data_IF_473771510030
#
_entry.id   IF_473771510030
#
_cell.length_a   1.000
_cell.length_b   1.000
_cell.length_c   1.000
_cell.angle_alpha   90.00
_cell.angle_beta   90.00
_cell.angle_gamma   90.00
#
_symmetry.space_group_name_H-M   'P 1'
#
loop_
_entity.id
_entity.type
_entity.pdbx_description
1 polymer ?
#
# COMPACT_ATOMS: atom_id res chain seq x y z
N UNK A 1 -2.37 -51.46 -3.84
CA UNK A 1 -1.16 -49.98 -3.46
C UNK A 1 -1.45 -49.64 -5.28
N UNK A 2 -2.07 -48.19 -4.51
CA UNK A 2 -3.16 -47.60 -5.66
C UNK A 2 -1.66 -46.77 -5.93
N UNK A 3 -1.40 -46.54 -7.09
CA UNK A 3 -0.36 -45.69 -8.01
C UNK A 3 -1.11 -44.23 -8.36
N UNK A 4 -0.42 -43.33 -7.63
CA UNK A 4 -0.95 -42.08 -7.57
C UNK A 4 -0.35 -41.16 -9.04
N UNK A 5 -1.13 -40.49 -10.05
CA UNK A 5 -0.21 -39.96 -10.67
C UNK A 5 0.32 -38.28 -10.38
N UNK A 6 1.38 -37.93 -10.20
CA UNK A 6 2.44 -36.78 -9.87
C UNK A 6 2.23 -35.95 -11.11
N UNK A 7 2.41 -34.64 -10.89
CA UNK A 7 2.53 -33.88 -12.24
C UNK A 7 3.97 -33.25 -11.76
N UNK A 8 4.67 -33.20 -13.17
CA UNK A 8 6.01 -32.48 -13.33
C UNK A 8 6.07 -31.52 -14.15
N UNK A 9 6.23 -30.51 -13.99
CA UNK A 9 6.46 -29.09 -14.92
C UNK A 9 8.07 -29.72 -15.52
N UNK A 10 8.32 -29.72 -17.02
CA UNK A 10 8.69 -29.62 -18.24
C UNK A 10 8.87 -28.60 -18.92
N UNK A 11 10.13 -27.35 -18.98
CA UNK A 11 10.10 -26.38 -19.59
C UNK A 11 11.00 -26.86 -20.96
N UNK A 12 10.09 -26.64 -21.76
CA UNK A 12 10.32 -27.22 -23.72
C UNK A 12 11.43 -26.07 -24.09
N UNK A 13 11.54 -25.30 -23.66
CA UNK A 13 12.76 -24.09 -24.49
C UNK A 13 13.26 -23.52 -23.04
N UNK A 14 14.76 -23.30 -22.67
CA UNK A 14 15.78 -22.55 -21.99
C UNK A 14 15.11 -21.52 -22.07
N UNK A 15 14.73 -20.69 -23.07
CA UNK A 15 14.77 -19.12 -23.58
C UNK A 15 13.74 -18.94 -22.15
N UNK A 16 12.74 -19.66 -21.85
CA UNK A 16 11.59 -19.07 -20.91
C UNK A 16 12.32 -18.96 -19.41
N UNK A 17 12.90 -20.16 -19.17
CA UNK A 17 13.42 -19.69 -17.74
C UNK A 17 14.53 -18.71 -17.50
N UNK A 18 15.21 -18.42 -18.80
CA UNK A 18 16.50 -16.99 -18.66
C UNK A 18 15.80 -15.71 -18.76
N UNK A 19 14.59 -15.90 -19.27
CA UNK A 19 13.32 -14.50 -19.39
C UNK A 19 12.81 -14.04 -18.52
N UNK A 20 12.26 -15.32 -18.09
CA UNK A 20 11.39 -14.86 -16.23
C UNK A 20 12.56 -14.47 -15.44
N UNK A 21 13.92 -14.99 -15.57
CA UNK A 21 14.70 -14.96 -14.42
C UNK A 21 15.49 -13.19 -14.31
N UNK A 22 15.47 -12.74 -15.95
CA UNK A 22 15.71 -11.53 -16.24
C UNK A 22 14.90 -10.39 -16.37
N UNK A 23 13.34 -10.76 -16.00
CA UNK A 23 12.57 -9.88 -15.59
C UNK A 23 12.33 -9.62 -14.45
N UNK A 24 13.20 -10.70 -13.44
CA UNK A 24 13.23 -10.71 -11.60
C UNK A 24 13.96 -9.67 -11.71
N UNK A 25 15.29 -9.55 -12.72
CA UNK A 25 16.69 -8.49 -12.04
C UNK A 25 15.77 -6.99 -12.30
N UNK A 26 15.40 -7.17 -13.76
CA UNK A 26 14.79 -5.88 -14.35
C UNK A 26 13.48 -4.66 -13.13
N UNK A 27 12.56 -5.89 -12.93
CA UNK A 27 11.44 -5.50 -12.54
C UNK A 27 12.20 -4.84 -10.55
N UNK A 28 13.06 -5.78 -10.44
CA UNK A 28 13.72 -5.42 -8.83
C UNK A 28 14.74 -3.88 -8.84
N UNK A 29 15.07 -4.03 -10.06
CA UNK A 29 15.97 -2.59 -10.03
C UNK A 29 14.92 -1.54 -10.21
N UNK A 30 13.96 -1.62 -11.23
CA UNK A 30 13.10 -0.20 -11.38
C UNK A 30 12.71 -0.26 -10.16
N UNK A 31 11.94 -1.09 -9.15
CA UNK A 31 11.71 -1.14 -7.99
C UNK A 31 12.55 -0.25 -6.87
N UNK A 32 13.27 -0.59 -6.97
CA UNK A 32 14.73 0.29 -6.14
C UNK A 32 15.07 1.67 -6.35
N UNK A 33 14.92 1.42 -7.76
CA UNK A 33 15.20 3.13 -8.46
C UNK A 33 13.66 4.04 -8.02
N UNK A 34 12.82 3.43 -8.15
CA UNK A 34 11.35 3.59 -8.25
C UNK A 34 11.03 4.41 -6.55
N UNK A 35 11.47 3.61 -5.59
CA UNK A 35 11.74 3.25 -4.05
C UNK A 35 12.73 4.74 -3.83
N UNK A 36 13.90 4.87 -3.83
CA UNK A 36 14.95 5.45 -4.13
C UNK A 36 14.48 7.51 -4.25
N UNK A 37 13.76 7.09 -5.49
CA UNK A 37 13.25 8.76 -6.00
C UNK A 37 12.32 9.28 -5.03
N UNK A 38 11.50 8.47 -4.33
CA UNK A 38 10.49 8.92 -3.38
C UNK A 38 11.28 8.89 -2.34
N UNK A 39 12.32 8.34 -1.82
CA UNK A 39 12.99 8.95 -0.76
C UNK A 39 13.64 9.54 -0.84
N UNK A 40 14.59 10.15 -1.96
CA UNK A 40 14.94 11.20 -2.11
C UNK A 40 14.70 12.88 -2.57
N UNK A 41 13.07 12.44 -3.31
CA UNK A 41 12.69 13.52 -3.53
C UNK A 41 11.17 14.05 -3.16
N UNK A 42 11.15 14.46 -1.91
CA UNK A 42 10.15 14.31 -1.08
C UNK A 42 8.80 14.85 -1.22
N UNK A 43 8.67 15.94 -2.26
CA UNK A 43 7.70 16.74 -2.62
C UNK A 43 6.75 16.20 -3.68
N UNK A 44 6.83 15.14 -4.70
CA UNK A 44 5.91 15.25 -5.72
C UNK A 44 5.56 13.89 -6.44
N UNK A 45 6.53 12.68 -6.09
CA UNK A 45 6.70 11.76 -6.78
C UNK A 45 5.62 10.75 -6.32
N UNK A 46 4.66 10.02 -7.05
CA UNK A 46 3.08 9.27 -6.73
C UNK A 46 3.76 8.16 -6.68
N UNK A 47 3.11 7.47 -5.34
CA UNK A 47 3.68 6.40 -4.44
C UNK A 47 3.00 5.06 -5.43
N UNK A 48 2.48 5.39 -6.68
CA UNK A 48 1.58 4.20 -7.87
C UNK A 48 3.35 3.30 -8.24
N UNK A 49 4.23 3.95 -8.61
CA UNK A 49 5.30 3.30 -9.53
C UNK A 49 5.56 2.56 -8.99
N UNK A 50 6.62 2.32 -7.44
CA UNK A 50 7.05 1.15 -6.29
C UNK A 50 6.28 0.36 -6.67
N UNK A 51 4.30 0.78 -6.12
CA UNK A 51 3.46 0.08 -6.02
C UNK A 51 3.48 -1.48 -7.40
N UNK A 52 3.40 -0.61 -8.75
CA UNK A 52 3.58 -1.22 -9.89
C UNK A 52 4.40 -2.56 -10.47
N UNK A 53 5.70 -1.48 -9.68
CA UNK A 53 7.25 -2.68 -9.75
C UNK A 53 7.28 -3.21 -8.87
N UNK A 54 6.95 -3.00 -7.78
CA UNK A 54 6.43 -3.93 -6.69
C UNK A 54 5.28 -5.17 -6.71
N UNK A 55 4.34 -5.11 -7.76
CA UNK A 55 3.54 -6.39 -8.32
C UNK A 55 4.22 -7.10 -9.28
N UNK A 56 5.16 -6.06 -10.20
CA UNK A 56 5.72 -6.88 -11.40
C UNK A 56 6.68 -7.88 -10.72
N UNK A 57 7.67 -7.29 -9.59
CA UNK A 57 8.45 -8.01 -9.20
C UNK A 57 7.93 -9.19 -8.66
N UNK A 58 6.79 -9.06 -7.94
CA UNK A 58 6.17 -9.94 -7.23
C UNK A 58 5.76 -11.61 -7.81
N UNK A 59 5.02 -11.08 -9.04
CA UNK A 59 4.85 -11.93 -9.73
C UNK A 59 5.83 -13.06 -10.77
N UNK A 60 7.20 -11.93 -11.03
CA UNK A 60 8.03 -12.54 -11.66
C UNK A 60 9.11 -13.63 -10.38
N UNK A 61 8.99 -12.86 -9.33
CA UNK A 61 9.25 -13.69 -8.40
C UNK A 61 8.95 -15.25 -8.62
N UNK A 62 7.54 -14.92 -8.11
CA UNK A 62 6.46 -16.40 -8.30
C UNK A 62 6.51 -17.10 -9.18
N UNK A 63 6.53 -16.77 -10.09
CA UNK A 63 6.67 -17.76 -11.62
C UNK A 63 8.35 -18.11 -11.44
N UNK A 64 9.10 -17.31 -11.51
CA UNK A 64 10.73 -17.84 -11.00
C UNK A 64 10.43 -19.23 -10.32
N UNK A 65 10.29 -18.75 -9.06
CA UNK A 65 10.14 -19.80 -8.04
C UNK A 65 9.41 -21.32 -8.19
N UNK A 66 8.05 -20.94 -8.95
CA UNK A 66 7.37 -22.50 -9.62
C UNK A 66 8.15 -23.11 -10.98
N UNK A 67 8.76 -22.06 -11.85
CA UNK A 67 9.55 -22.31 -12.91
C UNK A 67 10.66 -22.72 -13.38
N UNK A 68 12.05 -22.39 -12.47
CA UNK A 68 13.30 -22.41 -12.03
C UNK A 68 13.70 -23.32 -11.53
N UNK A 69 13.86 -25.15 -12.00
CA UNK A 69 14.11 -25.30 -11.33
C UNK A 69 15.64 -25.85 -10.53
N UNK A 70 16.49 -25.05 -11.15
CA UNK A 70 17.71 -25.15 -10.43
C UNK A 70 18.26 -23.90 -9.22
N UNK A 71 18.86 -24.74 -8.30
CA UNK A 71 18.86 -24.11 -7.18
C UNK A 71 19.40 -22.93 -7.41
N UNK A 72 20.68 -22.74 -7.72
CA UNK A 72 22.07 -21.90 -8.19
C UNK A 72 21.29 -20.51 -8.81
N UNK A 73 21.04 -21.27 -9.99
CA UNK A 73 20.67 -20.40 -11.13
C UNK A 73 19.85 -19.00 -10.35
N UNK A 74 18.42 -19.81 -10.09
CA UNK A 74 17.45 -18.62 -9.44
C UNK A 74 18.15 -18.03 -8.10
N UNK A 75 19.12 -18.84 -7.05
CA UNK A 75 19.96 -17.84 -6.01
C UNK A 75 20.68 -16.92 -6.36
N UNK A 76 21.66 -17.04 -7.85
CA UNK A 76 22.50 -16.47 -8.62
C UNK A 76 21.45 -15.19 -8.87
N UNK A 77 20.51 -15.25 -9.50
CA UNK A 77 20.00 -14.40 -9.99
C UNK A 77 18.99 -13.00 -8.76
N UNK A 78 18.37 -14.10 -7.90
CA UNK A 78 17.48 -13.24 -7.33
C UNK A 78 18.72 -12.41 -6.15
N UNK A 79 19.78 -12.89 -5.99
CA UNK A 79 20.97 -12.20 -5.25
C UNK A 79 21.38 -11.12 -6.02
N UNK A 80 21.98 -11.20 -7.17
CA UNK A 80 21.73 -10.35 -8.25
C UNK A 80 20.48 -8.85 -8.39
N UNK A 81 19.44 -9.17 -8.27
CA UNK A 81 18.22 -8.37 -7.94
C UNK A 81 18.22 -7.86 -6.83
N UNK A 82 18.44 -9.00 -5.53
CA UNK A 82 18.35 -7.99 -4.42
C UNK A 82 19.89 -6.76 -4.26
N UNK A 83 20.62 -7.10 -4.17
CA UNK A 83 22.04 -6.07 -4.71
C UNK A 83 21.94 -4.83 -5.34
N UNK A 84 21.06 -5.18 -6.30
CA UNK A 84 20.92 -3.89 -7.34
C UNK A 84 20.61 -2.51 -6.34
N UNK A 85 20.00 -3.22 -5.36
CA UNK A 85 19.50 -2.02 -4.01
C UNK A 85 20.91 -0.70 -3.60
N UNK A 86 21.65 -1.19 -3.73
CA UNK A 86 23.11 -0.67 -3.66
C UNK A 86 23.63 0.45 -4.50
N UNK A 87 23.17 0.31 -5.76
CA UNK A 87 23.61 1.23 -6.77
C UNK A 87 22.86 2.44 -6.72
N UNK A 88 21.57 2.22 -5.44
CA UNK A 88 20.88 3.56 -5.42
C UNK A 88 21.07 3.86 -4.00
N UNK A 89 21.94 3.51 -3.10
CA UNK A 89 22.07 3.93 -1.35
C UNK A 89 23.35 3.17 -1.27
N UNK A 90 24.28 4.01 -1.03
CA UNK A 90 26.02 4.01 -0.57
C UNK A 90 26.19 3.45 0.83
N UNK A 91 25.00 3.17 1.73
CA UNK A 91 25.11 2.89 3.08
C UNK A 91 25.47 1.06 3.16
N UNK A 92 26.94 0.98 3.72
CA UNK A 92 27.31 -0.77 3.87
C UNK A 92 26.52 -1.24 4.75
N UNK A 93 25.81 -0.96 6.12
CA UNK A 93 24.84 -1.59 6.42
C UNK A 93 23.76 -1.66 6.04
N UNK A 94 23.37 -0.91 4.94
CA UNK A 94 22.32 -1.93 4.26
C UNK A 94 22.81 -3.50 3.34
N UNK A 95 23.75 -3.43 3.05
CA UNK A 95 24.94 -4.76 3.10
C UNK A 95 23.73 -6.28 3.94
N UNK A 96 24.06 -6.03 5.21
CA UNK A 96 23.34 -6.70 6.44
C UNK A 96 22.04 -6.87 5.92
N UNK A 97 21.08 -6.37 5.91
CA UNK A 97 19.53 -5.78 5.78
C UNK A 97 19.27 -7.29 4.33
N UNK A 98 20.12 -6.75 2.89
CA UNK A 98 19.72 -7.36 2.01
C UNK A 98 20.05 -8.95 2.07
N UNK A 99 21.17 -9.54 2.81
CA UNK A 99 21.78 -11.06 3.28
C UNK A 99 20.61 -11.30 3.78
N UNK A 100 20.14 -10.70 5.00
CA UNK A 100 19.03 -11.12 5.82
C UNK A 100 18.01 -11.53 4.91
N UNK A 101 17.47 -10.41 4.08
CA UNK A 101 16.39 -10.44 3.21
C UNK A 101 16.37 -11.45 2.62
N UNK A 102 17.65 -11.43 2.13
CA UNK A 102 18.08 -12.75 0.73
C UNK A 102 17.65 -14.22 1.65
N UNK A 103 18.31 -14.27 2.43
CA UNK A 103 18.26 -15.13 2.72
C UNK A 103 16.50 -16.04 3.53
N UNK A 104 15.67 -14.85 4.05
CA UNK A 104 14.21 -14.71 3.90
C UNK A 104 13.75 -15.51 3.00
N UNK A 105 13.86 -14.45 1.73
CA UNK A 105 13.65 -15.29 -0.04
C UNK A 105 13.40 -16.38 0.05
N UNK A 106 14.80 -16.94 0.30
CA UNK A 106 15.28 -18.46 -0.19
C UNK A 106 14.83 -19.24 0.64
N UNK A 107 14.21 -19.35 1.93
CA UNK A 107 13.14 -19.65 2.28
C UNK A 107 11.84 -19.73 1.69
N UNK A 108 11.41 -18.47 1.63
CA UNK A 108 9.81 -18.03 0.68
C UNK A 108 9.74 -19.06 -0.53
N UNK A 109 11.32 -19.58 -1.35
CA UNK A 109 11.00 -19.92 -2.06
C UNK A 109 11.13 -21.74 -2.06
N UNK A 110 11.94 -21.97 -1.02
CA UNK A 110 12.04 -23.55 -0.62
C UNK A 110 10.36 -23.68 0.05
N UNK A 111 9.43 -23.00 1.01
CA UNK A 111 8.31 -23.45 1.31
C UNK A 111 7.61 -23.52 -0.24
N UNK A 112 7.65 -22.77 -1.15
CA UNK A 112 6.58 -22.94 -2.56
C UNK A 112 7.13 -23.70 -3.07
N UNK A 113 8.17 -24.37 -2.88
CA UNK A 113 9.21 -25.85 -4.09
C UNK A 113 8.48 -27.25 -3.32
N UNK A 114 8.52 -26.99 -1.95
CA UNK A 114 8.12 -28.21 -1.52
C UNK A 114 6.84 -28.51 -1.13
N UNK A 115 5.98 -27.29 -1.39
CA UNK A 115 4.54 -27.35 -1.31
C UNK A 115 4.38 -27.81 -2.97
N UNK A 116 4.82 -27.68 -3.88
CA UNK A 116 4.80 -28.19 -5.30
C UNK A 116 5.19 -29.34 -5.50
N UNK A 117 6.03 -29.76 -4.67
CA UNK A 117 6.87 -31.13 -5.00
C UNK A 117 5.41 -32.02 -3.91
N UNK A 118 5.60 -32.02 -3.33
CA UNK A 118 4.56 -32.30 -2.05
C UNK A 118 3.23 -32.84 -2.59
N UNK A 119 2.79 -32.17 -3.28
CA UNK A 119 1.23 -32.62 -3.79
C UNK A 119 1.02 -33.49 -4.99
N UNK A 120 -0.05 -34.32 -5.17
CA UNK A 120 -0.32 -34.61 -6.37
C UNK A 120 -1.02 -33.93 -7.42
N UNK A 121 -1.69 -32.84 -7.16
CA UNK A 121 -1.80 -32.00 -7.84
C UNK A 121 -1.15 -30.61 -7.93
N UNK A 122 -1.07 -30.03 -9.09
CA UNK A 122 -0.02 -28.38 -8.79
C UNK A 122 -0.98 -27.35 -8.52
N UNK A 123 -0.95 -27.22 -7.47
CA UNK A 123 -2.18 -26.02 -7.27
C UNK A 123 -1.31 -24.97 -6.73
N UNK A 124 -0.78 -23.65 -7.71
CA UNK A 124 -0.33 -22.51 -8.07
C UNK A 124 -0.47 -21.73 -6.75
N UNK A 125 -2.10 -21.46 -6.26
CA UNK A 125 -2.52 -20.70 -5.67
C UNK A 125 -1.79 -21.01 -4.26
N UNK A 126 -2.08 -22.69 -3.44
CA UNK A 126 -1.57 -23.02 -2.42
C UNK A 126 -0.18 -22.15 -2.24
N UNK A 127 0.52 -22.98 -3.03
CA UNK A 127 1.74 -23.00 -2.85
C UNK A 127 2.58 -21.31 -3.24
N UNK A 128 1.99 -20.68 -3.88
CA UNK A 128 2.68 -19.17 -3.46
C UNK A 128 1.92 -18.72 -2.30
N UNK A 129 0.55 -19.12 -1.78
CA UNK A 129 -0.28 -18.60 -0.42
C UNK A 129 0.91 -18.87 0.96
N UNK A 130 1.53 -19.93 0.45
CA UNK A 130 2.62 -19.87 1.73
C UNK A 130 4.00 -19.23 1.59
N UNK A 131 4.55 -18.89 0.02
CA UNK A 131 5.51 -18.03 -0.04
C UNK A 131 5.46 -16.53 0.36
N UNK A 132 4.47 -16.27 -0.08
CA UNK A 132 4.16 -15.05 0.12
C UNK A 132 4.79 -13.71 0.72
N UNK A 133 4.43 -14.50 1.91
CA UNK A 133 4.63 -13.56 3.65
C UNK A 133 5.92 -13.49 3.38
N UNK A 134 7.13 -14.50 3.18
CA UNK A 134 8.52 -14.53 3.04
C UNK A 134 8.89 -13.33 1.72
N UNK A 135 8.15 -13.34 1.05
CA UNK A 135 8.33 -12.26 0.04
C UNK A 135 8.21 -10.86 0.80
N UNK A 136 6.92 -10.17 1.04
CA UNK A 136 6.45 -9.46 1.47
C UNK A 136 7.24 -8.82 2.89
N UNK A 137 7.51 -9.87 3.70
CA UNK A 137 8.46 -9.26 4.44
C UNK A 137 9.71 -8.64 4.36
N UNK A 138 10.20 -9.56 3.08
CA UNK A 138 11.75 -9.56 2.78
C UNK A 138 11.71 -8.35 2.12
N UNK A 139 10.95 -7.69 1.52
CA UNK A 139 10.65 -6.69 0.77
C UNK A 139 10.57 -5.54 1.43
N UNK A 140 9.26 -5.58 2.53
CA UNK A 140 9.58 -4.79 3.61
C UNK A 140 11.01 -4.01 4.42
N UNK A 141 11.51 -5.55 5.14
CA UNK A 141 12.65 -5.36 5.61
C UNK A 141 14.11 -4.16 4.67
N UNK A 142 13.95 -4.19 3.08
CA UNK A 142 14.92 -3.59 2.06
C UNK A 142 14.21 -2.31 1.58
N UNK A 143 13.15 -2.29 2.02
CA UNK A 143 12.65 -1.11 2.18
C UNK A 143 12.69 -0.09 2.91
N UNK A 144 12.29 -0.56 4.23
CA UNK A 144 12.15 -0.06 5.32
C UNK A 144 13.89 0.26 5.67
N UNK A 145 14.79 -0.59 5.09
CA UNK A 145 16.17 0.32 5.44
C UNK A 145 16.91 0.94 4.51
N UNK A 146 16.60 1.12 3.41
CA UNK A 146 17.26 1.92 2.63
C UNK A 146 16.28 3.37 3.02
N UNK A 147 15.34 3.22 3.32
CA UNK A 147 14.49 4.30 3.94
C UNK A 147 15.63 4.90 5.52
N UNK A 148 15.59 4.35 6.52
CA UNK A 148 15.99 4.83 7.04
C UNK A 148 17.53 5.10 7.19
N UNK A 149 18.24 4.48 6.34
CA UNK A 149 19.80 4.76 5.68
C UNK A 149 19.71 5.98 4.72
N UNK A 150 18.86 6.21 4.07
CA UNK A 150 18.64 6.86 2.78
C UNK A 150 18.35 8.62 3.32
N UNK A 151 17.55 8.66 5.19
CA UNK A 151 16.84 9.71 5.62
C UNK A 151 17.93 10.08 6.60
N UNK A 152 18.69 9.59 6.81
CA UNK A 152 20.23 9.65 7.99
C UNK A 152 21.30 10.54 6.71
N UNK A 153 21.34 10.28 5.56
CA UNK A 153 22.11 11.17 4.91
C UNK A 153 21.89 12.58 4.42
N UNK A 154 20.25 12.74 4.46
CA UNK A 154 19.50 14.19 4.01
C UNK A 154 20.50 15.30 5.12
N UNK A 155 20.68 15.86 4.70
CA UNK A 155 21.39 17.43 5.68
C UNK A 155 20.05 17.85 6.13
N UNK A 156 20.87 17.73 7.73
CA UNK A 156 19.88 18.42 9.09
C UNK A 156 19.01 19.74 8.32
N UNK A 157 19.22 20.48 7.51
CA UNK A 157 18.59 21.89 7.33
C UNK A 157 17.13 21.36 6.04
N UNK A 158 17.01 20.20 5.90
CA UNK A 158 16.10 19.74 5.34
C UNK A 158 14.90 19.74 5.63
N UNK A 159 13.87 20.79 5.35
CA UNK A 159 12.74 20.64 5.96
C UNK A 159 11.83 19.11 5.75
N UNK A 160 11.56 18.60 6.69
CA UNK A 160 10.21 17.20 6.52
C UNK A 160 9.69 17.57 4.91
N UNK A 161 8.61 16.12 4.20
CA UNK A 161 8.12 16.11 3.30
C UNK A 161 6.98 16.55 3.24
N UNK A 162 6.95 17.71 2.66
CA UNK A 162 5.27 18.28 2.80
C UNK A 162 4.77 17.19 2.41
N UNK A 163 3.45 16.47 2.70
CA UNK A 163 2.56 16.09 2.11
C UNK A 163 1.28 16.78 1.61
N UNK A 164 1.93 16.94 0.04
CA UNK A 164 0.43 17.47 -0.93
C UNK A 164 -0.41 16.30 -1.72
N UNK A 165 -1.47 16.30 -0.83
CA UNK A 165 -2.59 14.77 -1.45
C UNK A 165 -3.38 15.69 -3.17
N UNK A 166 -2.23 15.52 -4.41
CA UNK A 166 -2.85 15.67 -5.22
C UNK A 166 -4.61 15.50 -5.49
N UNK A 167 -4.91 17.11 -6.02
CA UNK A 167 -6.44 16.22 -6.78
C UNK A 167 -7.00 15.03 -6.92
N UNK A 168 -5.89 14.46 -7.80
CA UNK A 168 -6.89 13.31 -8.05
C UNK A 168 -6.55 12.51 -7.55
N UNK A 169 -5.96 12.27 -6.12
CA UNK A 169 -6.10 11.14 -4.97
C UNK A 169 -7.52 11.54 -3.90
N UNK A 170 -7.22 12.86 -3.99
CA UNK A 170 -8.81 13.69 -3.34
C UNK A 170 -9.80 12.55 -4.02
N UNK A 171 -9.82 12.43 -5.47
CA UNK A 171 -11.28 11.61 -5.71
C UNK A 171 -11.16 10.17 -5.68
N UNK A 172 -10.38 9.19 -5.09
CA UNK A 172 -10.90 7.97 -4.80
C UNK A 172 -10.43 8.32 -3.02
N UNK A 173 -10.30 9.32 -2.42
CA UNK A 173 -11.36 9.13 -1.10
C UNK A 173 -12.01 9.64 -0.65
N UNK A 174 -12.89 10.49 -2.13
CA UNK A 174 -14.14 10.30 -2.00
C UNK A 174 -14.70 9.40 -1.95
N UNK A 175 -14.79 8.52 -3.01
CA UNK A 175 -15.48 7.26 -3.10
C UNK A 175 -15.35 6.40 -2.40
N UNK A 176 -14.33 6.08 -1.80
CA UNK A 176 -14.25 5.49 -0.54
C UNK A 176 -15.25 6.16 0.46
N UNK A 177 -15.04 7.49 1.05
CA UNK A 177 -16.07 7.94 2.28
C UNK A 177 -17.65 7.48 2.01
N UNK A 178 -17.44 7.81 0.18
CA UNK A 178 -19.28 7.20 -0.19
C UNK A 178 -19.79 6.24 0.64
N UNK A 179 -19.22 5.69 0.49
CA UNK A 179 -19.34 4.32 1.07
C UNK A 179 -20.10 4.27 2.61
N UNK A 180 -18.72 4.68 3.27
CA UNK A 180 -19.21 4.80 4.64
C UNK A 180 -20.24 5.74 5.23
N UNK A 181 -20.26 7.00 4.23
CA UNK A 181 -21.64 7.74 4.67
C UNK A 181 -22.17 8.77 3.35
N UNK A 182 -23.68 8.33 3.64
CA UNK A 182 -24.30 8.40 2.71
C UNK A 182 -24.62 9.74 2.28
N UNK A 183 -23.92 10.82 3.09
CA UNK A 183 -23.79 12.52 2.51
C UNK A 183 -22.71 12.82 1.65
N UNK A 184 -21.67 11.83 1.75
CA UNK A 184 -20.83 11.88 0.37
C UNK A 184 -21.27 11.14 -0.99
N UNK A 185 -22.56 10.33 -0.85
CA UNK A 185 -23.34 9.75 -1.85
C UNK A 185 -23.58 10.60 -2.75
N UNK A 186 -24.45 11.65 -2.14
CA UNK A 186 -25.27 12.81 -2.72
C UNK A 186 -24.47 13.76 -3.56
N UNK A 187 -23.14 13.65 -2.94
CA UNK A 187 -22.48 14.97 -3.72
C UNK A 187 -20.73 14.16 -4.14
N UNK A 188 -21.47 12.97 -5.58
CA UNK A 188 -20.72 13.20 -6.38
C UNK A 188 -20.38 14.04 -7.49
N UNK A 189 -20.66 14.92 -7.76
CA UNK A 189 -20.72 16.43 -8.32
C UNK A 189 -18.95 17.38 -7.50
N UNK A 190 -18.56 16.96 -8.33
CA UNK A 190 -16.92 17.73 -7.78
C UNK A 190 -17.58 19.18 -7.66
N UNK A 191 -18.49 19.75 -6.65
CA UNK A 191 -18.70 21.27 -6.90
C UNK A 191 -19.45 21.58 -5.39
N UNK A 192 -19.35 20.41 -4.72
CA UNK A 192 -20.23 21.11 -3.43
C UNK A 192 -19.16 21.93 -2.42
N UNK A 193 -19.89 23.18 -2.13
CA UNK A 193 -18.87 23.97 -1.14
C UNK A 193 -19.21 23.58 0.41
N UNK A 194 -18.42 24.04 0.88
CA UNK A 194 -18.30 24.36 2.50
C UNK A 194 -19.90 24.20 3.09
N UNK A 195 -20.74 25.57 2.73
CA UNK A 195 -22.22 25.30 2.89
C UNK A 195 -23.01 24.61 2.69
N UNK A 196 -22.91 24.06 1.32
CA UNK A 196 -24.03 23.56 0.84
C UNK A 196 -23.60 21.87 1.87
N UNK A 197 -21.70 21.37 2.30
CA UNK A 197 -22.29 20.38 2.98
C UNK A 197 -22.59 20.50 4.37
N UNK A 198 -22.93 21.45 5.26
CA UNK A 198 -22.83 21.71 6.45
C UNK A 198 -24.71 21.52 6.07
N UNK A 199 -25.37 22.43 5.48
CA UNK A 199 -26.84 22.45 5.05
C UNK A 199 -27.11 20.82 4.56
N UNK A 200 -26.47 19.64 4.06
CA UNK A 200 -26.68 19.04 3.27
C UNK A 200 -26.56 17.49 5.07
N UNK A 201 -25.77 17.63 5.58
CA UNK A 201 -25.47 16.87 6.46
C UNK A 201 -26.48 17.36 8.16
N UNK A 202 -26.90 18.86 8.18
CA UNK A 202 -27.89 18.96 8.76
C UNK A 202 -29.61 18.39 8.66
N UNK A 203 -29.72 18.20 7.37
CA UNK A 203 -31.08 17.79 6.03
C UNK A 203 -31.01 16.02 6.48
N UNK A 204 -29.75 15.31 6.50
CA UNK A 204 -29.66 13.86 6.78
C UNK A 204 -29.33 13.38 7.89
N UNK A 205 -29.19 14.85 9.00
CA UNK A 205 -28.71 14.18 10.78
C UNK A 205 -29.72 14.82 11.38
N UNK A 206 -31.09 14.09 11.41
CA UNK A 206 -32.27 14.73 12.38
C UNK A 206 -31.49 14.26 14.12
N UNK A 207 -30.67 13.69 14.31
CA UNK A 207 -30.35 14.27 15.60
C UNK A 207 -29.49 15.64 16.24
N UNK A 208 -28.73 15.93 14.65
CA UNK A 208 -27.90 17.16 15.00
C UNK A 208 -28.88 18.50 15.28
N UNK A 209 -30.36 18.18 14.40
CA UNK A 209 -31.11 19.20 14.71
C UNK A 209 -31.63 19.21 16.48
N UNK A 210 -31.85 17.94 17.31
CA UNK A 210 -31.83 17.69 18.62
C UNK A 210 -31.18 18.25 19.35
N UNK A 211 -29.64 18.31 18.82
CA UNK A 211 -28.51 18.54 20.38
C UNK A 211 -28.01 20.17 20.33
N UNK A 212 -28.14 20.63 19.15
CA UNK A 212 -28.39 22.20 19.00
C UNK A 212 -29.63 22.98 20.01
N UNK A 213 -30.59 22.06 20.02
CA UNK A 213 -32.06 22.63 20.82
C UNK A 213 -31.43 22.16 22.47
N UNK A 214 -30.74 21.52 22.75
CA UNK A 214 -30.65 20.91 23.92
C UNK A 214 -29.32 21.81 24.37
N UNK A 215 -28.51 22.88 24.50
CA UNK A 215 -27.43 23.52 24.35
C UNK A 215 -27.52 24.77 24.62
N UNK A 216 -29.06 25.30 24.15
CA UNK A 216 -29.48 26.69 24.56
C UNK A 216 -31.11 26.41 24.79
N UNK A 217 -31.30 26.25 25.95
CA UNK A 217 -32.22 26.49 27.30
C UNK A 217 -33.38 27.45 26.36
N UNK A 218 -33.53 27.44 25.35
CA UNK A 218 -34.93 27.60 24.67
C UNK A 218 -36.07 26.87 24.88
N UNK A 219 -37.21 27.82 25.44
CA UNK A 219 -38.28 27.44 25.86
C UNK A 219 -39.12 26.41 24.90
N UNK A 220 -39.13 25.08 25.37
CA UNK A 220 -40.50 23.78 24.23
C UNK A 220 -41.03 24.25 24.04
N UNK A 221 -41.66 25.83 24.43
CA UNK A 221 -43.13 25.84 23.63
C UNK A 221 -43.20 26.95 22.60
N UNK A 222 -42.25 27.04 22.36
CA UNK A 222 -42.10 27.82 20.86
C UNK A 222 -41.56 26.93 19.56
N UNK A 223 -42.49 25.45 19.40
CA UNK A 223 -42.10 24.97 18.23
C UNK A 223 -43.50 25.28 17.68
N UNK A 224 -43.77 26.98 17.09
CA UNK A 224 -44.77 26.80 15.83
C UNK A 224 -44.46 26.09 14.25
N UNK A 225 -44.61 25.55 13.89
CA UNK A 225 -44.77 25.13 12.46
C UNK A 225 -44.82 26.51 11.68
N UNK A 226 -43.87 26.91 10.72
CA UNK A 226 -44.29 28.31 10.31
C UNK A 226 -43.02 29.74 11.27
N UNK A 227 -42.01 29.26 10.36
CA UNK A 227 -41.36 30.47 10.04
C UNK A 227 -39.98 30.67 10.47
N UNK A 228 -38.69 29.73 10.31
CA UNK A 228 -37.77 29.51 11.18
C UNK A 228 -36.50 29.71 9.25
N UNK A 229 -37.08 30.24 9.13
CA UNK A 229 -36.78 30.12 7.56
C UNK A 229 -34.88 31.04 7.34
N UNK A 230 -34.80 31.89 8.01
CA UNK A 230 -33.27 32.46 7.12
C UNK A 230 -31.55 32.45 8.59
N UNK A 231 -32.31 33.00 9.85
CA UNK A 231 -31.61 33.48 11.19
C UNK A 231 -30.98 32.34 11.47
N UNK A 232 -31.78 31.29 11.83
CA UNK A 232 -30.98 29.26 12.10
C UNK A 232 -30.19 29.25 11.19
N UNK A 233 -30.70 29.42 10.28
CA UNK A 233 -29.62 28.69 8.93
C UNK A 233 -28.26 29.17 8.68
N UNK A 234 -28.56 30.94 8.70
CA UNK A 234 -27.40 31.58 9.05
C UNK A 234 -26.57 31.02 9.79
N UNK A 235 -26.90 30.98 11.28
CA UNK A 235 -26.07 31.06 12.64
C UNK A 235 -25.22 29.39 12.42
N UNK A 236 -26.13 28.42 12.03
CA UNK A 236 -25.47 26.85 11.75
C UNK A 236 -24.42 26.92 10.42
N UNK A 237 -24.88 27.75 9.13
CA UNK A 237 -23.40 27.79 8.60
C UNK A 237 -22.46 28.02 9.10
N UNK A 238 -22.59 29.42 9.92
CA UNK A 238 -21.48 30.52 10.78
C UNK A 238 -20.51 29.63 11.63
N UNK A 239 -21.57 28.76 12.69
CA UNK A 239 -21.17 27.23 13.21
C UNK A 239 -20.45 26.26 12.61
N UNK A 240 -20.56 26.04 11.60
CA UNK A 240 -20.25 24.79 10.86
C UNK A 240 -18.85 25.39 10.31
N UNK A 241 -18.85 27.25 9.75
CA UNK A 241 -17.67 27.20 9.37
C UNK A 241 -16.42 27.17 10.29
N UNK A 242 -17.20 27.82 11.42
CA UNK A 242 -16.16 28.11 12.40
C UNK A 242 -15.67 26.29 12.78
N UNK A 243 -16.16 25.66 13.11
CA UNK A 243 -15.69 24.57 13.34
C UNK A 243 -14.47 23.73 12.61
N UNK A 244 -14.47 23.93 11.12
CA UNK A 244 -13.85 23.55 9.89
C UNK A 244 -12.81 24.65 9.89
N UNK A 245 -12.80 26.18 9.92
CA UNK A 245 -11.83 27.06 10.30
C UNK A 245 -10.71 26.81 11.31
N UNK A 246 -11.73 26.35 12.70
CA UNK A 246 -10.41 25.41 13.64
C UNK A 246 -9.92 24.32 13.42
N UNK A 247 -10.34 23.48 12.05
CA UNK A 247 -9.59 22.38 12.04
C UNK A 247 -8.42 22.73 10.74
N UNK A 248 -8.65 23.36 9.98
CA UNK A 248 -7.79 23.66 8.96
C UNK A 248 -6.71 25.08 9.56
N UNK A 249 -7.31 25.59 10.54
CA UNK A 249 -5.98 26.67 10.89
C UNK A 249 -6.32 27.57 10.43
N UNK A 250 -7.58 28.11 9.27
CA UNK A 250 -7.83 29.67 8.77
C UNK A 250 -8.62 29.58 8.45
N UNK A 251 -9.49 30.73 7.96
CA UNK A 251 -10.98 31.29 7.62
C UNK A 251 -11.26 30.87 6.77
N UNK A 252 -12.50 30.00 7.02
CA UNK A 252 -13.32 29.05 5.51
C UNK A 252 -14.50 29.87 5.05
N UNK A 253 -14.62 30.60 3.68
CA UNK A 253 -15.17 31.53 3.19
C UNK A 253 -16.59 30.65 2.94
N UNK A 254 -16.94 29.46 2.69
CA UNK A 254 -18.28 28.89 2.76
C UNK A 254 -18.33 28.32 1.21
N UNK A 255 -17.61 29.63 -0.15
CA UNK A 255 -18.13 28.93 -1.41
C UNK A 255 -16.50 27.77 -1.87
N UNK A 256 -16.01 27.92 -0.67
CA UNK A 256 -14.48 26.61 -0.76
C UNK A 256 -15.38 25.50 -1.30
N UNK A 257 -14.71 24.67 -2.19
CA UNK A 257 -14.85 23.42 -2.06
C UNK A 257 -14.32 22.39 -0.92
N UNK A 258 -15.36 22.02 -0.41
CA UNK A 258 -15.51 20.82 0.50
C UNK A 258 -14.42 19.54 0.46
N UNK A 259 -13.96 19.40 -0.59
CA UNK A 259 -12.84 18.34 -0.70
C UNK A 259 -11.41 19.15 -0.62
N UNK A 260 -11.30 20.51 -0.93
CA UNK A 260 -10.26 21.28 -1.04
C UNK A 260 -9.53 21.05 0.41
N UNK A 261 -10.83 22.13 1.20
CA UNK A 261 -10.74 22.39 2.66
C UNK A 261 -10.56 20.63 3.64
N UNK A 262 -11.39 19.71 2.95
CA UNK A 262 -10.26 18.32 3.59
C UNK A 262 -9.18 17.44 3.08
N UNK A 263 -8.90 17.80 1.95
CA UNK A 263 -7.49 17.49 1.61
C UNK A 263 -6.21 18.61 2.37
N UNK A 264 -6.84 19.56 2.84
CA UNK A 264 -5.97 20.67 3.53
C UNK A 264 -5.81 20.50 5.12
N UNK A 265 -7.02 19.78 5.49
CA UNK A 265 -6.92 19.36 6.73
C UNK A 265 -6.18 18.15 7.57
N UNK A 266 -6.26 17.06 5.99
CA UNK A 266 -5.30 16.24 5.85
C UNK A 266 -3.77 16.61 6.11
N UNK A 267 -3.73 16.95 5.16
CA UNK A 267 -2.06 17.70 4.63
C UNK A 267 -1.28 18.31 6.07
N UNK A 268 -2.31 19.71 6.59
CA UNK A 268 -1.99 20.08 8.11
C UNK A 268 -1.99 18.94 9.38
N UNK A 269 -3.02 17.69 9.04
CA UNK A 269 -2.88 16.94 10.00
C UNK A 269 -1.43 16.07 9.77
N UNK A 270 -1.12 16.01 8.31
CA UNK A 270 -0.16 14.53 7.97
C UNK A 270 1.16 15.67 8.59
N UNK A 271 1.44 16.69 8.39
CA UNK A 271 1.97 17.50 8.26
C UNK A 271 2.46 18.18 9.71
N UNK A 272 1.46 18.27 10.42
CA UNK A 272 2.16 18.78 11.90
C UNK A 272 2.32 17.33 12.95
N UNK A 273 1.59 15.94 12.25
CA UNK A 273 2.31 15.03 12.82
C UNK A 273 3.96 15.07 12.29
N UNK A 274 4.03 15.13 10.77
CA UNK A 274 5.66 14.81 10.80
C UNK A 274 6.46 15.92 11.39
N UNK A 275 5.98 17.50 11.29
CA UNK A 275 6.49 18.37 11.46
C UNK A 275 6.02 19.22 13.15
N UNK A 276 6.03 17.95 14.66
CA UNK A 276 5.87 17.92 15.48
C UNK A 276 7.18 18.33 15.71
N UNK A 277 7.04 19.81 17.11
CA UNK A 277 8.35 20.76 16.53
C UNK A 277 9.88 19.91 16.36
N UNK A 278 10.43 19.71 15.48
CA UNK A 278 12.10 19.82 15.18
C UNK A 278 12.65 20.44 15.63
N UNK A 279 11.86 21.97 15.88
CA UNK A 279 12.55 23.66 16.23
C UNK A 279 12.32 23.02 17.48
N UNK A 280 12.25 22.30 18.43
CA UNK A 280 12.10 21.94 19.88
C UNK A 280 12.51 20.23 20.74
N UNK A 281 12.49 19.77 19.19
CA UNK A 281 13.27 18.15 19.79
C UNK A 281 14.52 18.47 19.09
N UNK A 282 15.13 18.67 20.48
CA UNK A 282 16.38 18.21 20.51
C UNK A 282 17.27 17.60 19.73
N UNK A 283 18.40 17.92 18.85
CA UNK A 283 18.46 16.88 17.31
C UNK A 283 18.62 15.40 17.63
N UNK A 284 18.76 14.87 19.06
CA UNK A 284 19.50 13.69 19.65
C UNK A 284 18.06 12.57 20.07
N UNK A 285 17.37 12.83 19.29
CA UNK A 285 16.26 11.70 19.61
C UNK A 285 15.83 10.76 18.12
N UNK A 286 17.13 9.96 18.58
CA UNK A 286 17.40 9.28 17.37
C UNK A 286 15.66 8.09 17.42
N UNK A 287 14.85 8.14 18.61
CA UNK A 287 13.62 7.39 18.83
C UNK A 287 12.99 7.43 17.33
N UNK A 288 12.40 8.64 17.37
CA UNK A 288 11.24 8.99 15.82
C UNK A 288 11.74 8.61 14.97
N UNK A 289 13.25 8.48 14.66
CA UNK A 289 13.19 7.47 13.11
C UNK A 289 13.17 6.20 13.54
N UNK A 290 13.26 5.83 14.72
CA UNK A 290 13.21 4.55 14.43
C UNK A 290 11.54 3.80 14.45
N UNK A 291 10.68 4.57 15.01
CA UNK A 291 9.18 5.09 15.14
C UNK A 291 8.70 5.08 14.10
N UNK A 292 9.39 6.02 13.09
CA UNK A 292 8.76 6.04 11.70
C UNK A 292 8.94 4.87 10.78
N UNK A 293 10.63 4.55 10.90
CA UNK A 293 10.84 3.16 9.90
C UNK A 293 10.04 2.16 10.25
N UNK A 294 9.70 1.54 11.71
CA UNK A 294 9.10 0.36 12.17
C UNK A 294 7.42 0.65 11.83
N UNK A 295 6.78 2.23 11.44
CA UNK A 295 5.26 2.29 11.18
C UNK A 295 5.45 2.39 9.39
N UNK A 296 6.37 2.56 8.91
CA UNK A 296 6.26 2.18 7.68
C UNK A 296 6.53 1.02 7.16
N UNK A 297 7.58 0.23 7.77
CA UNK A 297 7.85 -1.39 7.63
C UNK A 297 6.27 -2.22 8.05
N UNK A 298 5.40 -1.71 9.77
CA UNK A 298 4.32 -2.06 9.46
C UNK A 298 3.02 -1.96 7.77
N UNK A 299 3.30 -1.05 7.35
CA UNK A 299 2.34 -0.33 6.51
C UNK A 299 2.48 -1.01 5.31
N UNK A 300 4.04 -1.28 4.93
CA UNK A 300 4.83 -2.21 3.89
C UNK A 300 4.11 -3.31 3.82
N UNK A 301 4.09 -4.17 5.04
CA UNK A 301 3.60 -5.06 5.39
C UNK A 301 2.26 -5.62 5.17
N UNK A 302 1.21 -4.68 5.46
CA UNK A 302 0.11 -4.68 5.59
C UNK A 302 -0.73 -4.53 4.12
N UNK A 303 0.32 -3.61 3.26
CA UNK A 303 0.10 -3.25 2.36
C UNK A 303 0.28 -4.30 1.14
N UNK A 304 0.98 -5.06 1.07
CA UNK A 304 2.02 -6.03 0.43
C UNK A 304 1.25 -7.53 0.67
N UNK A 305 0.59 -7.35 2.07
CA UNK A 305 0.05 -8.71 2.51
C UNK A 305 -1.80 -8.61 2.02
N UNK A 306 -2.18 -7.40 1.87
CA UNK A 306 -3.60 -6.62 1.16
C UNK A 306 -3.11 -7.11 -0.38
N UNK A 307 -2.55 -6.74 -0.62
CA UNK A 307 -2.50 -6.73 -2.48
C UNK A 307 -1.92 -8.52 -3.12
N UNK A 308 -1.26 -8.86 -2.07
CA UNK A 308 -0.51 -10.33 -2.39
C UNK A 308 -1.97 -11.17 -3.04
N UNK A 309 -2.97 -11.45 -2.44
CA UNK A 309 -4.07 -12.68 -2.96
C UNK A 309 -4.03 -12.25 -4.49
N UNK A 310 -4.55 -11.07 -4.89
CA UNK A 310 -4.61 -10.14 -6.46
C UNK A 310 -3.32 -11.03 -6.99
N UNK A 311 -2.02 -10.68 -6.91
CA UNK A 311 -0.74 -10.90 -7.18
C UNK A 311 -1.09 -12.12 -7.64
N UNK A 312 -1.31 -13.11 -6.96
CA UNK A 312 -1.50 -14.68 -6.55
C UNK A 312 -2.15 -14.63 -7.88
N UNK A 313 -3.76 -14.29 -7.72
CA UNK A 313 -4.43 -14.98 -9.15
C UNK A 313 -4.05 -14.19 -10.25
N UNK A 314 -3.60 -12.80 -10.35
CA UNK A 314 -2.66 -12.32 -11.92
C UNK A 314 -1.44 -13.73 -12.24
N UNK A 315 -0.56 -14.01 -10.88
CA UNK A 315 0.15 -15.14 -11.29
C UNK A 315 -0.29 -16.18 -12.27
N UNK A 316 -1.31 -17.26 -11.61
CA UNK A 316 -2.33 -17.91 -11.66
C UNK A 316 -2.23 -18.28 -13.26
N UNK A 317 -3.39 -16.78 -13.57
CA UNK A 317 -3.92 -16.61 -14.78
C UNK A 317 -2.61 -16.26 -15.93
N UNK A 318 -1.40 -15.67 -15.75
CA UNK A 318 0.11 -15.82 -16.36
C UNK A 318 0.71 -17.24 -16.75
N UNK A 319 0.52 -18.29 -15.38
CA UNK A 319 1.10 -19.44 -14.95
C UNK A 319 0.39 -20.47 -16.42
N UNK A 320 -1.05 -20.35 -16.08
CA UNK A 320 -2.35 -20.92 -16.80
C UNK A 320 -1.95 -20.85 -18.21
N UNK A 321 -2.20 -19.33 -18.93
CA UNK A 321 -2.12 -18.66 -20.10
C UNK A 321 -0.61 -19.41 -20.73
N UNK A 322 0.51 -19.54 -20.13
CA UNK A 322 1.67 -19.83 -20.83
C UNK A 322 1.52 -21.65 -20.91
N UNK A 323 0.66 -22.41 -19.51
CA UNK A 323 0.72 -23.75 -20.05
C UNK A 323 -0.07 -24.27 -21.41
N UNK A 324 -1.33 -23.13 -21.92
CA UNK A 324 -1.89 -23.17 -22.81
C UNK A 324 -1.71 -22.64 -24.41
N UNK A 325 -0.29 -21.71 -23.82
CA UNK A 325 0.21 -21.55 -25.25
C UNK A 325 1.62 -22.76 -25.61
N UNK A 326 1.58 -23.89 -24.44
CA UNK A 326 2.63 -25.00 -24.52
C UNK A 326 4.42 -24.83 -24.41
N UNK A 327 4.18 -23.21 -23.87
CA UNK A 327 6.00 -22.51 -23.43
C UNK A 327 6.17 -23.72 -22.03
N UNK A 328 5.78 -24.43 -21.41
CA UNK A 328 5.23 -24.93 -20.08
C UNK A 328 4.51 -26.49 -20.67
N UNK A 329 5.72 -27.38 -20.47
CA UNK A 329 4.89 -29.19 -20.77
C UNK A 329 4.63 -29.22 -19.02
N UNK A 330 3.45 -29.56 -18.85
CA UNK A 330 2.59 -30.42 -17.43
C UNK A 330 2.98 -32.19 -17.65
N UNK A 331 3.95 -32.29 -17.42
CA UNK A 331 4.44 -33.58 -17.57
C UNK A 331 3.30 -34.86 -16.21
N UNK A 332 2.28 -36.06 -16.46
CA UNK A 332 2.02 -36.60 -15.42
C UNK A 332 3.12 -37.88 -15.46
N UNK A 333 3.21 -38.44 -14.23
CA UNK A 333 4.05 -39.06 -13.56
C UNK A 333 3.57 -40.16 -12.21
N UNK A 334 3.30 -41.85 -12.62
CA UNK A 334 3.36 -42.43 -11.72
C UNK A 334 4.01 -42.27 -10.44
N UNK A 335 3.59 -41.82 -8.55
CA UNK A 335 4.46 -42.36 -7.85
C UNK A 335 3.90 -43.09 -6.62
N UNK A 336 4.37 -43.80 -6.24
CA UNK A 336 3.87 -44.50 -4.96
C UNK A 336 4.13 -43.23 -3.78
N UNK A 337 2.71 -43.35 -3.33
CA UNK A 337 2.79 -42.61 -1.99
C UNK A 337 1.97 -43.24 -0.33
N UNK A 338 3.23 -43.07 0.64
CA UNK A 338 2.56 -43.57 1.67
C UNK A 338 1.52 -43.39 2.59
N UNK A 339 0.73 -44.07 2.86
CA UNK A 339 -0.98 -43.69 3.55
C UNK A 339 -1.01 -44.29 4.87
N UNK A 340 -0.84 -43.24 5.69
CA UNK A 340 -1.11 -43.41 7.18
C UNK A 340 -2.13 -43.66 7.48
N UNK A 341 -2.81 -45.15 7.86
CA UNK A 341 -4.71 -45.29 7.63
C UNK A 341 -4.87 -44.98 9.30
#
# INVERSE_FOLDING_TARGET
MDKILKIKIKMKRKIVKYTELSLVVIFAFLLWQSANKIIQTSQTESWWQPIIFFALFFISWSLGAILVKSKGLFLGTYMLALFSVLFFTTNIFLLGIIILSSSILWIGRSVVRDELDSRIKISVWNSLRLGRRFFVFAIALILTGQYYFGVSQLDKNRTLPEFKISSRQSQWITKALSQFDPAFKSSNNKAMTVDDFILNKMANDKNYINSINLENNFDKKLIPKIGFEKDTKQAIIEKGRESISKMVERTVSGDEKIMDIFSEIINNKINNFANVNIGYVDQNIPIMHWVFTGLLFLSIISIGMFLSPFLIILTWILFETMVRLKFIAVDKKMIEVEIIK
#
